data_IF_483630491815
#
_entry.id   IF_483630491815
#
_cell.length_a   1.000
_cell.length_b   1.000
_cell.length_c   1.000
_cell.angle_alpha   90.00
_cell.angle_beta   90.00
_cell.angle_gamma   90.00
#
_symmetry.space_group_name_H-M   'P 1'
#
loop_
_entity.id
_entity.type
_entity.pdbx_description
1 polymer ?
#
# COMPACT_ATOMS: atom_id res chain seq x y z
N UNK A 1 31.26 -4.11 -2.62
CA UNK A 1 31.06 -4.65 -4.02
C UNK A 1 29.67 -4.46 -4.48
N UNK A 2 29.92 -3.45 -5.16
CA UNK A 2 28.32 -2.89 -5.34
C UNK A 2 27.75 -4.58 -6.55
N UNK A 3 26.84 -4.88 -5.70
CA UNK A 3 26.05 -5.84 -6.87
C UNK A 3 25.53 -5.14 -8.03
N UNK A 4 25.95 -5.68 -9.09
CA UNK A 4 25.67 -4.98 -10.50
C UNK A 4 23.78 -5.81 -10.66
N UNK A 5 23.36 -4.61 -11.56
CA UNK A 5 22.01 -4.85 -11.96
C UNK A 5 21.39 -6.29 -11.46
N UNK A 6 20.52 -7.00 -10.93
CA UNK A 6 19.67 -7.97 -10.62
C UNK A 6 18.83 -8.11 -12.17
N UNK A 7 18.75 -9.46 -12.80
CA UNK A 7 18.37 -9.68 -13.84
C UNK A 7 16.88 -9.88 -13.31
N UNK A 8 15.98 -8.45 -14.68
CA UNK A 8 14.57 -8.59 -13.68
C UNK A 8 14.04 -10.51 -13.48
N UNK A 9 13.20 -10.42 -12.52
CA UNK A 9 12.57 -11.71 -12.64
C UNK A 9 11.49 -11.91 -13.70
N UNK A 10 11.60 -13.19 -14.41
CA UNK A 10 10.77 -13.52 -15.72
C UNK A 10 9.51 -14.60 -15.11
N UNK A 11 8.49 -14.33 -15.18
CA UNK A 11 7.42 -14.48 -15.38
C UNK A 11 6.75 -15.17 -16.53
N UNK A 12 6.39 -15.95 -16.66
CA UNK A 12 5.42 -16.64 -17.46
C UNK A 12 4.76 -15.85 -18.04
N UNK A 13 5.00 -15.33 -19.50
CA UNK A 13 3.56 -14.20 -19.71
C UNK A 13 2.05 -14.45 -19.67
N UNK A 14 1.56 -15.85 -19.63
CA UNK A 14 0.31 -16.42 -19.54
C UNK A 14 0.11 -16.33 -18.09
N UNK A 15 0.56 -17.04 -16.88
CA UNK A 15 0.96 -16.91 -16.05
C UNK A 15 -0.15 -15.36 -15.25
N UNK A 16 1.17 -14.56 -15.52
CA UNK A 16 1.19 -12.80 -15.58
C UNK A 16 -0.18 -12.42 -16.00
N UNK A 17 -0.41 -12.69 -17.27
CA UNK A 17 -2.10 -11.89 -17.83
C UNK A 17 -2.89 -12.75 -17.28
N UNK A 18 -3.02 -14.74 -16.53
CA UNK A 18 -3.64 -15.25 -15.83
C UNK A 18 -4.56 -14.18 -14.46
N UNK A 19 -2.97 -14.09 -13.70
CA UNK A 19 -3.25 -13.35 -12.13
C UNK A 19 -3.78 -12.14 -12.65
N UNK A 20 -3.21 -11.41 -13.22
CA UNK A 20 -3.79 -9.80 -13.51
C UNK A 20 -5.17 -9.66 -13.70
N UNK A 21 -5.91 -10.61 -14.81
CA UNK A 21 -7.14 -10.55 -15.44
C UNK A 21 -8.17 -11.27 -14.28
N UNK A 22 -7.71 -12.05 -13.71
CA UNK A 22 -8.81 -12.31 -12.90
C UNK A 22 -8.77 -11.36 -10.99
N UNK A 23 -7.47 -11.18 -10.60
CA UNK A 23 -7.35 -10.24 -9.80
C UNK A 23 -8.27 -8.89 -9.77
N UNK A 24 -8.31 -8.62 -10.93
CA UNK A 24 -9.12 -7.28 -11.40
C UNK A 24 -10.36 -7.70 -11.57
N UNK A 25 -10.65 -8.80 -12.62
CA UNK A 25 -12.29 -9.20 -12.27
C UNK A 25 -12.61 -9.70 -10.59
N UNK A 26 -12.00 -9.56 -10.39
CA UNK A 26 -12.42 -10.22 -8.54
C UNK A 26 -12.33 -9.35 -8.23
N UNK A 27 -11.98 -8.17 -8.16
CA UNK A 27 -11.43 -6.05 -7.28
C UNK A 27 -12.91 -6.24 -8.02
N UNK A 28 -13.46 -5.78 -9.44
CA UNK A 28 -14.50 -5.28 -9.85
C UNK A 28 -15.69 -5.83 -8.76
N UNK A 29 -15.84 -6.58 -8.53
CA UNK A 29 -17.06 -7.29 -7.52
C UNK A 29 -16.83 -7.35 -6.32
N UNK A 30 -16.20 -7.28 -5.84
CA UNK A 30 -15.76 -7.06 -4.09
C UNK A 30 -14.73 -6.00 -3.69
N UNK A 31 -14.11 -5.44 -4.42
CA UNK A 31 -13.54 -4.22 -4.10
C UNK A 31 -14.26 -3.59 -3.06
N UNK A 32 -13.65 -3.13 -1.83
CA UNK A 32 -14.21 -2.04 -0.66
C UNK A 32 -14.47 -0.85 -1.15
N UNK A 33 -15.38 0.11 -0.84
CA UNK A 33 -15.56 1.56 -1.19
C UNK A 33 -15.21 2.34 0.45
N UNK A 34 -14.08 3.34 0.20
CA UNK A 34 -13.34 3.83 1.18
C UNK A 34 -13.30 4.94 0.80
N UNK A 35 -13.36 6.08 2.40
CA UNK A 35 -13.12 7.13 1.74
C UNK A 35 -12.07 7.58 1.29
N UNK A 36 -10.41 7.25 1.28
CA UNK A 36 -9.75 7.77 0.41
C UNK A 36 -9.22 7.45 -0.54
N UNK A 37 -10.58 6.42 -1.24
CA UNK A 37 -10.38 5.60 -2.90
C UNK A 37 -10.96 6.78 -3.32
N UNK A 38 -11.81 7.71 -2.95
CA UNK A 38 -12.60 9.03 -3.62
C UNK A 38 -11.85 9.92 -3.70
N UNK A 39 -10.63 10.68 -3.74
CA UNK A 39 -9.54 11.20 -3.72
C UNK A 39 -8.15 10.78 -4.72
N UNK A 40 -7.48 11.73 -5.03
CA UNK A 40 -6.08 11.89 -5.64
C UNK A 40 -5.42 12.32 -4.91
N UNK A 41 -6.12 13.06 -4.14
CA UNK A 41 -4.89 14.48 -3.36
C UNK A 41 -4.35 13.72 -2.67
N UNK A 42 -2.59 13.88 -2.67
CA UNK A 42 -1.71 13.32 -2.43
C UNK A 42 -1.36 13.56 -0.63
N UNK A 43 -1.86 14.86 0.16
CA UNK A 43 -1.67 14.62 1.28
C UNK A 43 -3.24 13.84 1.86
N UNK A 44 -4.09 14.14 1.39
CA UNK A 44 -5.49 12.94 1.64
C UNK A 44 -5.02 11.56 1.55
N UNK A 45 -4.14 11.13 0.59
CA UNK A 45 -3.70 9.74 0.72
C UNK A 45 -2.57 9.48 1.40
N UNK A 46 -1.59 10.04 2.00
CA UNK A 46 -0.49 10.07 3.07
C UNK A 46 -0.84 9.80 4.33
N UNK A 47 -1.98 10.68 4.72
CA UNK A 47 -3.16 10.80 5.75
C UNK A 47 -3.30 9.41 6.14
N UNK A 48 -4.53 8.93 4.90
CA UNK A 48 -4.51 6.83 5.27
C UNK A 48 -3.75 6.24 4.93
N UNK A 49 -2.94 6.58 4.39
CA UNK A 49 -2.00 5.24 4.60
C UNK A 49 -0.93 4.98 5.86
N UNK A 50 -0.78 6.92 6.39
CA UNK A 50 -0.16 6.55 7.87
C UNK A 50 -0.88 6.29 8.86
N UNK A 51 -2.24 6.58 8.48
CA UNK A 51 -3.63 5.49 9.41
C UNK A 51 -3.92 4.44 9.45
N UNK A 52 -3.56 3.72 8.04
CA UNK A 52 -3.49 2.40 7.89
C UNK A 52 -2.57 1.11 8.57
N UNK A 53 -1.66 1.83 9.00
CA UNK A 53 -0.50 1.11 9.54
C UNK A 53 -0.64 0.55 10.75
N UNK A 54 -1.00 -0.33 10.87
CA UNK A 54 -1.22 -1.34 12.38
C UNK A 54 -2.59 -0.93 12.87
N UNK A 55 -3.17 -0.65 11.93
CA UNK A 55 -4.68 0.21 12.59
C UNK A 55 -5.88 -0.81 11.23
N UNK A 56 -7.09 -0.74 11.95
CA UNK A 56 -8.20 -1.51 11.59
C UNK A 56 -9.07 -0.05 10.70
N UNK A 57 -9.52 -0.98 9.16
CA UNK A 57 -9.86 -0.04 8.73
C UNK A 57 -11.11 0.92 9.50
N UNK A 58 -11.92 0.22 10.10
CA UNK A 58 -13.28 0.66 10.68
C UNK A 58 -12.62 1.83 11.67
N UNK A 59 -11.61 1.52 12.21
CA UNK A 59 -11.15 2.44 13.55
C UNK A 59 -10.63 3.69 12.60
N UNK A 60 -9.91 3.74 11.27
CA UNK A 60 -9.65 4.56 10.86
C UNK A 60 -10.37 5.41 10.37
N UNK A 61 -11.35 4.81 9.63
CA UNK A 61 -12.50 5.75 9.15
C UNK A 61 -13.00 7.29 9.64
N UNK A 62 -13.89 6.74 10.70
CA UNK A 62 -14.12 8.02 11.58
C UNK A 62 -12.84 9.12 11.84
N UNK A 63 -11.56 8.36 12.23
CA UNK A 63 -10.65 8.96 12.32
C UNK A 63 -9.93 9.88 11.46
N UNK A 64 -10.08 9.40 10.35
CA UNK A 64 -9.88 10.47 9.11
C UNK A 64 -10.57 11.54 8.68
N UNK A 65 -11.68 10.91 9.11
CA UNK A 65 -12.60 12.37 8.59
C UNK A 65 -12.30 13.27 9.64
N UNK A 66 -12.52 13.43 11.20
CA UNK A 66 -12.16 14.07 12.05
C UNK A 66 -10.52 14.97 11.56
N UNK A 67 -9.78 13.94 11.26
CA UNK A 67 -7.93 14.74 11.22
C UNK A 67 -8.43 15.57 9.88
N UNK A 68 -8.99 15.14 8.85
CA UNK A 68 -9.31 16.13 7.60
C UNK A 68 -10.23 17.32 7.69
N UNK A 69 -11.09 17.04 8.18
CA UNK A 69 -11.73 17.78 8.95
C UNK A 69 -11.34 19.61 9.69
N UNK A 70 -10.25 19.08 10.67
CA UNK A 70 -9.17 19.64 11.09
C UNK A 70 -8.23 20.20 10.39
N UNK A 71 -7.41 19.52 10.05
CA UNK A 71 -6.12 19.65 9.11
C UNK A 71 -6.46 19.65 7.50
N UNK A 72 -6.82 20.23 6.74
CA UNK A 72 -7.15 19.66 5.57
C UNK A 72 -6.50 19.84 4.29
N UNK A 73 -5.03 20.45 4.20
CA UNK A 73 -3.81 20.71 3.91
C UNK A 73 -2.70 20.22 4.63
N UNK A 74 -1.96 20.16 3.86
CA UNK A 74 -0.55 20.34 4.26
C UNK A 74 0.07 21.64 5.29
N UNK A 75 -0.38 22.15 4.74
CA UNK A 75 -0.49 24.09 5.18
C UNK A 75 -0.90 23.81 6.91
N UNK A 76 -2.21 23.91 6.74
CA UNK A 76 -2.91 24.02 8.11
C UNK A 76 -2.14 22.74 9.07
N UNK A 77 -1.83 21.59 8.46
CA UNK A 77 -1.29 20.41 9.76
C UNK A 77 0.18 21.18 10.01
N UNK A 78 0.66 21.64 9.25
CA UNK A 78 2.14 21.94 9.34
C UNK A 78 2.29 22.88 10.25
N UNK A 79 1.80 24.26 10.34
CA UNK A 79 1.52 25.34 11.40
C UNK A 79 0.61 24.80 12.44
N UNK A 80 -0.21 23.95 12.72
CA UNK A 80 -0.48 23.14 13.62
C UNK A 80 0.73 22.42 15.21
N UNK A 81 0.37 22.75 16.41
CA UNK A 81 1.28 22.03 17.21
C UNK A 81 1.30 21.07 17.27
N UNK A 82 2.38 20.12 17.16
CA UNK A 82 2.67 18.59 16.95
C UNK A 82 1.91 17.97 18.71
N UNK A 83 1.60 18.68 19.61
CA UNK A 83 0.77 18.23 20.87
C UNK A 83 -0.63 18.35 20.04
N UNK A 84 -1.42 18.94 19.77
CA UNK A 84 -2.59 19.05 19.13
C UNK A 84 -2.58 17.54 18.29
N UNK A 85 -2.05 17.98 17.04
CA UNK A 85 -2.41 16.42 16.08
C UNK A 85 -2.09 15.50 16.55
N UNK A 86 -1.41 14.98 17.86
CA UNK A 86 -1.52 13.86 18.80
C UNK A 86 -3.05 13.73 18.84
N UNK A 87 -3.24 14.80 19.84
CA UNK A 87 -4.61 14.80 20.11
C UNK A 87 -5.47 14.57 19.27
N UNK A 88 -5.85 14.83 18.51
CA UNK A 88 -6.47 14.54 17.17
C UNK A 88 -6.37 12.98 16.76
N UNK A 89 -5.70 12.54 16.69
CA UNK A 89 -4.35 11.43 16.34
C UNK A 89 -4.98 9.90 16.98
N UNK A 90 -5.46 10.59 18.77
CA UNK A 90 -6.06 9.48 19.34
C UNK A 90 -7.06 9.06 18.92
N UNK A 91 -7.65 7.59 19.30
CA UNK A 91 -7.12 6.51 19.99
C UNK A 91 -6.37 5.73 18.81
N UNK A 92 -5.68 5.98 17.36
CA UNK A 92 -5.34 5.24 16.75
C UNK A 92 -3.91 4.56 17.26
N UNK A 93 -3.15 5.03 18.30
CA UNK A 93 -2.06 4.49 18.83
C UNK A 93 -0.80 4.36 17.74
N UNK A 94 0.48 4.14 18.59
CA UNK A 94 1.96 4.21 17.59
C UNK A 94 1.94 5.96 17.18
N UNK A 95 2.37 6.86 18.88
CA UNK A 95 2.02 8.06 18.65
C UNK A 95 3.11 8.69 17.79
N UNK A 96 4.61 7.92 17.18
CA UNK A 96 5.34 8.46 16.55
C UNK A 96 4.59 8.67 14.92
N UNK A 97 3.36 7.78 14.54
CA UNK A 97 3.00 8.30 12.84
C UNK A 97 2.29 10.04 13.24
N UNK A 98 1.81 10.16 13.65
CA UNK A 98 1.18 11.79 13.85
C UNK A 98 2.58 12.90 14.02
N UNK A 99 3.41 12.42 14.72
CA UNK A 99 4.46 12.98 14.40
C UNK A 99 5.65 13.45 13.07
N UNK A 100 5.40 12.21 12.86
CA UNK A 100 6.12 11.65 11.03
C UNK A 100 5.53 12.39 10.60
N UNK A 101 3.69 12.00 10.58
CA UNK A 101 3.13 12.93 9.75
C UNK A 101 2.90 14.25 9.64
N UNK A 102 3.15 14.93 11.15
CA UNK A 102 3.36 16.87 11.33
C UNK A 102 4.93 17.12 10.47
N UNK A 103 5.60 16.48 10.11
CA UNK A 103 7.02 16.42 10.19
C UNK A 103 6.95 16.70 8.64
N UNK A 104 6.62 15.42 7.78
CA UNK A 104 6.45 15.37 6.64
C UNK A 104 5.52 16.82 6.13
N UNK A 105 4.56 16.92 6.70
CA UNK A 105 3.98 18.42 6.85
C UNK A 105 4.99 19.22 6.42
N UNK A 106 5.19 19.75 7.26
CA UNK A 106 6.13 21.14 7.52
C UNK A 106 7.53 20.63 6.58
N UNK A 107 8.22 19.48 6.18
CA UNK A 107 8.69 19.61 5.26
C UNK A 107 8.20 20.14 3.26
N UNK A 108 6.93 19.32 3.42
CA UNK A 108 6.39 19.30 2.07
C UNK A 108 6.11 21.12 2.30
N UNK A 109 5.86 21.84 2.66
CA UNK A 109 5.26 23.62 3.01
C UNK A 109 7.08 24.26 2.38
N UNK A 110 7.74 23.93 3.53
CA UNK A 110 9.07 24.07 3.52
C UNK A 110 9.76 24.27 2.25
N UNK A 111 10.10 23.35 1.23
CA UNK A 111 10.78 22.73 0.33
C UNK A 111 10.37 22.29 -1.03
N UNK A 112 8.84 22.43 -0.52
CA UNK A 112 8.17 21.80 -1.98
C UNK A 112 6.43 22.70 -2.00
N UNK A 113 6.77 23.54 -1.18
CA UNK A 113 5.33 24.97 -1.27
C UNK A 113 4.08 24.04 -1.07
N UNK A 114 4.07 23.62 -0.37
CA UNK A 114 2.53 22.76 -0.42
C UNK A 114 2.40 21.07 -0.79
N UNK A 115 3.17 21.25 -1.70
CA UNK A 115 2.86 20.11 -2.76
C UNK A 115 3.36 19.08 -2.64
N UNK A 116 3.38 17.89 -2.55
CA UNK A 116 4.03 16.72 -2.09
C UNK A 116 4.74 16.48 -4.15
N UNK A 117 6.06 15.69 -3.91
CA UNK A 117 6.87 15.16 -5.50
C UNK A 117 5.53 14.39 -5.30
N UNK A 118 5.85 13.76 -6.87
CA UNK A 118 5.69 12.73 -7.85
C UNK A 118 6.75 11.64 -7.84
N UNK A 119 8.23 12.35 -8.00
CA UNK A 119 9.59 11.25 -7.57
C UNK A 119 9.44 10.49 -6.50
N UNK A 120 10.06 9.39 -6.99
CA UNK A 120 10.34 8.29 -6.15
C UNK A 120 11.63 8.37 -5.03
N UNK A 121 12.49 9.22 -5.31
CA UNK A 121 13.70 9.79 -4.69
C UNK A 121 13.63 11.00 -4.03
N UNK A 122 12.60 11.83 -4.14
CA UNK A 122 12.31 12.44 -3.35
C UNK A 122 11.20 12.46 -2.28
N UNK A 123 10.11 11.30 -2.99
CA UNK A 123 9.38 10.81 -1.38
C UNK A 123 10.72 10.07 -0.67
N UNK A 124 11.20 9.02 -0.99
CA UNK A 124 12.10 8.43 -0.79
C UNK A 124 12.93 9.29 0.62
N UNK A 125 13.21 10.41 0.08
CA UNK A 125 13.96 11.62 1.09
C UNK A 125 13.34 11.83 2.09
N UNK A 126 12.25 12.01 2.47
CA UNK A 126 10.94 12.10 4.07
C UNK A 126 11.08 11.16 4.57
N UNK A 127 11.83 12.12 5.96
CA UNK A 127 12.23 11.05 7.15
C UNK A 127 10.37 10.39 7.34
N UNK A 128 9.82 9.12 7.39
CA UNK A 128 8.79 8.42 7.40
C UNK A 128 8.59 7.53 5.97
N UNK A 129 8.48 8.12 5.18
CA UNK A 129 8.08 7.62 3.87
C UNK A 129 9.23 6.31 3.55
N UNK A 130 8.47 5.46 3.45
CA UNK A 130 9.19 3.77 3.04
C UNK A 130 8.79 3.24 1.92
N UNK A 131 9.95 2.78 0.80
CA UNK A 131 9.20 2.18 -0.03
C UNK A 131 7.64 1.87 -0.76
N UNK A 132 6.81 1.09 0.50
CA UNK A 132 6.04 0.79 0.71
C UNK A 132 4.90 2.18 0.35
N UNK A 133 4.99 3.50 1.39
CA UNK A 133 4.05 4.77 1.35
C UNK A 133 4.40 5.56 -0.13
N UNK A 134 5.79 5.49 -0.39
CA UNK A 134 6.49 6.46 -1.58
C UNK A 134 5.37 5.33 -2.93
N UNK A 135 5.42 3.96 -2.97
CA UNK A 135 5.15 3.80 -4.12
C UNK A 135 3.04 3.75 -3.98
N UNK A 136 2.94 3.62 -2.76
CA UNK A 136 1.48 4.01 -2.52
C UNK A 136 0.74 5.30 -3.08
N UNK A 137 1.72 6.51 -2.97
CA UNK A 137 1.50 7.58 -2.99
C UNK A 137 1.58 8.21 -4.74
N UNK A 138 2.80 7.62 -5.24
CA UNK A 138 2.94 6.82 -6.83
C UNK A 138 1.80 6.88 -7.63
N UNK A 139 0.69 5.34 -6.78
CA UNK A 139 -0.05 4.40 -7.65
C UNK A 139 -1.48 5.28 -7.06
N UNK A 140 -1.52 5.74 -5.96
CA UNK A 140 -2.64 6.67 -5.63
C UNK A 140 -3.29 7.49 -5.41
N UNK A 141 -2.47 8.79 -5.71
CA UNK A 141 -2.50 10.19 -6.06
C UNK A 141 -2.18 10.43 -7.48
N UNK A 142 -0.73 9.61 -7.82
CA UNK A 142 -0.36 10.59 -9.09
C UNK A 142 -0.78 9.22 -9.90
N UNK A 143 -0.98 8.23 -9.98
CA UNK A 143 -1.75 7.45 -10.79
C UNK A 143 -0.59 6.42 -11.69
N UNK A 144 0.66 6.48 -11.03
CA UNK A 144 1.79 5.68 -11.81
C UNK A 144 1.88 3.94 -11.38
N UNK A 145 2.40 3.82 -12.28
CA UNK A 145 2.47 1.83 -12.02
C UNK A 145 3.64 1.81 -11.22
N UNK A 146 3.76 2.53 -9.93
CA UNK A 146 4.20 1.68 -8.90
C UNK A 146 4.08 0.75 -7.87
N UNK A 147 5.06 -0.19 -7.74
CA UNK A 147 4.65 -1.12 -6.93
C UNK A 147 4.52 -0.82 -5.40
N UNK A 148 3.92 -1.71 -4.69
CA UNK A 148 4.01 -1.78 -3.18
C UNK A 148 3.75 -2.89 -2.84
N UNK A 149 3.85 -3.12 -1.43
CA UNK A 149 4.23 -4.54 -0.95
C UNK A 149 4.40 -4.51 0.80
N UNK A 150 3.33 -4.18 0.78
CA UNK A 150 2.47 -4.57 2.25
C UNK A 150 2.94 -5.77 2.83
N UNK A 151 2.34 -6.30 4.23
CA UNK A 151 2.13 -7.73 4.67
C UNK A 151 1.38 -8.52 3.79
N UNK A 152 0.01 -7.72 3.17
CA UNK A 152 -0.81 -8.61 2.31
C UNK A 152 -0.43 -8.98 1.61
N UNK A 153 0.05 -8.26 0.89
CA UNK A 153 0.58 -7.83 -0.69
C UNK A 153 1.92 -9.09 -0.60
N UNK A 154 2.65 -8.82 0.12
CA UNK A 154 3.99 -9.71 0.42
C UNK A 154 3.54 -11.43 0.61
N UNK A 155 2.34 -11.50 1.37
CA UNK A 155 1.61 -12.31 1.81
C UNK A 155 0.92 -13.48 0.57
N UNK A 156 -0.02 -12.28 -0.48
CA UNK A 156 -0.46 -13.59 -1.90
C UNK A 156 0.91 -13.42 -2.66
N UNK A 157 1.22 -12.38 -2.98
CA UNK A 157 2.67 -13.27 -3.94
C UNK A 157 3.62 -14.03 -3.64
N UNK A 158 4.06 -14.89 -2.30
CA UNK A 158 4.41 -15.31 -1.88
C UNK A 158 3.51 -16.75 -2.03
N UNK A 159 2.63 -17.09 -1.39
CA UNK A 159 1.21 -18.01 -1.50
C UNK A 159 1.26 -18.31 -2.70
N UNK A 160 0.91 -17.75 -3.66
CA UNK A 160 0.49 -17.12 -5.62
C UNK A 160 1.81 -18.23 -6.05
N UNK A 161 3.01 -17.60 -6.16
CA UNK A 161 4.22 -17.69 -6.80
C UNK A 161 5.28 -18.38 -6.19
N UNK A 162 5.76 -18.41 -4.76
CA UNK A 162 6.65 -18.67 -4.17
C UNK A 162 6.44 -20.04 -3.52
N UNK A 163 5.59 -20.04 -2.69
CA UNK A 163 4.91 -21.21 -1.58
C UNK A 163 6.17 -21.61 -0.50
N UNK A 164 7.70 -22.17 -0.97
CA UNK A 164 8.69 -22.46 0.18
C UNK A 164 9.55 -21.16 0.59
N UNK A 165 9.79 -21.22 1.90
CA UNK A 165 10.87 -20.12 1.99
C UNK A 165 9.89 -19.32 3.03
N UNK A 166 10.70 -18.66 3.85
CA UNK A 166 10.21 -17.35 4.75
C UNK A 166 10.04 -16.15 3.94
N UNK A 167 8.95 -15.89 3.57
CA UNK A 167 8.94 -14.18 2.89
C UNK A 167 9.33 -13.15 3.45
N UNK A 168 9.99 -13.01 4.49
CA UNK A 168 10.82 -11.93 5.34
C UNK A 168 12.42 -12.12 4.74
N UNK A 169 12.81 -13.31 4.55
CA UNK A 169 13.85 -13.10 3.94
C UNK A 169 13.86 -13.01 2.35
N UNK A 170 12.99 -13.12 1.58
CA UNK A 170 12.54 -13.59 0.61
C UNK A 170 12.08 -11.86 -0.27
N UNK A 171 11.46 -11.13 1.09
CA UNK A 171 11.52 -9.69 0.18
C UNK A 171 11.72 -8.62 -1.01
N UNK A 172 13.13 -9.37 -1.28
CA UNK A 172 13.98 -8.26 -2.69
C UNK A 172 12.76 -9.25 -4.23
N UNK A 173 12.57 -10.66 -3.54
CA UNK A 173 12.22 -11.53 -4.44
C UNK A 173 10.47 -10.83 -4.57
N UNK A 174 9.60 -10.49 -3.74
CA UNK A 174 8.17 -9.85 -3.79
C UNK A 174 8.35 -8.50 -4.02
N UNK A 175 8.98 -8.03 -4.24
CA UNK A 175 9.27 -6.50 -4.56
C UNK A 175 8.94 -6.98 -5.92
N UNK A 176 10.12 -7.56 -6.37
CA UNK A 176 10.49 -7.75 -8.38
C UNK A 176 9.02 -8.22 -8.58
N UNK A 177 8.74 -9.47 -7.81
CA UNK A 177 7.03 -10.00 -8.05
C UNK A 177 6.05 -8.56 -8.46
N UNK A 178 6.19 -7.86 -7.12
CA UNK A 178 4.82 -6.94 -7.53
C UNK A 178 5.44 -5.45 -8.32
N UNK A 179 6.16 -5.15 -8.98
CA UNK A 179 6.68 -4.76 -10.04
C UNK A 179 6.16 -5.45 -11.22
N UNK A 180 6.41 -6.38 -11.55
CA UNK A 180 6.36 -7.30 -12.64
C UNK A 180 4.97 -7.23 -13.05
N UNK A 181 4.30 -7.76 -11.80
CA UNK A 181 2.83 -7.94 -11.92
C UNK A 181 1.56 -6.96 -12.56
N UNK A 182 2.19 -5.52 -12.21
CA UNK A 182 1.82 -4.34 -12.44
C UNK A 182 1.15 -4.32 -13.78
N UNK A 183 -0.01 -4.55 -14.63
CA UNK A 183 -0.25 -4.06 -15.50
C UNK A 183 -0.54 -2.42 -16.13
N UNK A 184 0.23 -2.18 -17.18
CA UNK A 184 0.50 -1.08 -18.01
C UNK A 184 -0.94 -0.38 -17.31
N UNK A 185 -0.71 1.18 -17.01
CA UNK A 185 -1.76 2.31 -16.83
C UNK A 185 -3.15 1.50 -15.93
N UNK A 186 -2.50 -0.11 -14.73
CA UNK A 186 -3.32 -0.07 -14.37
C UNK A 186 -2.88 -0.44 -12.92
N UNK A 187 -1.56 0.75 -12.25
CA UNK A 187 -1.37 0.20 -10.93
C UNK A 187 -2.18 0.98 -9.96
N UNK A 188 -3.12 1.78 -9.86
CA UNK A 188 -4.33 2.07 -9.02
C UNK A 188 -5.30 0.92 -8.68
N UNK A 189 -5.95 0.39 -10.05
CA UNK A 189 -6.94 -0.87 -9.89
C UNK A 189 -5.70 -2.23 -9.26
N UNK A 190 -4.97 -2.07 -10.17
CA UNK A 190 -4.31 -3.47 -9.32
C UNK A 190 -3.57 -3.52 -8.15
N UNK A 191 -3.42 -2.32 -7.80
CA UNK A 191 -2.37 -2.47 -6.35
C UNK A 191 -3.69 -2.29 -5.33
N UNK A 192 -5.06 -1.49 -5.32
CA UNK A 192 -5.92 -2.00 -4.64
C UNK A 192 -6.61 -3.09 -4.86
N UNK A 193 -6.74 -3.96 -5.87
CA UNK A 193 -7.46 -5.03 -6.19
C UNK A 193 -6.31 -6.40 -5.29
N UNK A 194 -4.91 -6.29 -4.70
CA UNK A 194 -3.93 -6.95 -4.58
C UNK A 194 -4.46 -6.88 -3.01
N UNK A 195 -4.33 -5.56 -2.90
CA UNK A 195 -4.63 -5.27 -1.26
C UNK A 195 -5.86 -5.68 -0.22
N UNK A 196 -7.30 -5.70 -0.87
CA UNK A 196 -8.79 -5.78 -0.63
C UNK A 196 -8.36 -7.46 -1.09
N UNK A 197 -7.86 -8.56 -1.69
CA UNK A 197 -7.57 -9.74 -1.98
C UNK A 197 -6.99 -10.28 -1.02
N UNK A 198 -5.65 -9.89 -0.56
CA UNK A 198 -4.93 -9.82 0.50
C UNK A 198 -5.84 -10.05 2.15
N UNK A 199 -6.51 -9.06 2.22
CA UNK A 199 -7.33 -8.75 3.44
C UNK A 199 -8.34 -9.39 3.85
N UNK A 200 -9.01 -9.84 2.47
CA UNK A 200 -10.33 -10.95 2.52
C UNK A 200 -10.51 -11.90 1.65
N UNK A 201 -9.73 -11.78 1.00
CA UNK A 201 -9.97 -13.52 0.27
C UNK A 201 -8.79 -13.97 0.83
N UNK A 202 -7.35 -13.68 0.55
CA UNK A 202 -6.22 -14.52 0.84
C UNK A 202 -5.69 -13.98 2.73
N UNK A 203 -6.61 -14.40 3.32
CA UNK A 203 -6.39 -13.36 4.80
C UNK A 203 -5.28 -14.37 5.49
N UNK A 204 -4.38 -14.27 6.74
CA UNK A 204 -3.17 -14.41 7.01
C UNK A 204 -3.80 -16.19 7.77
N UNK A 205 -4.80 -16.39 8.37
CA UNK A 205 -4.30 -17.37 9.09
C UNK A 205 -6.13 -18.28 8.78
N UNK A 206 -7.32 -17.74 7.81
CA UNK A 206 -8.34 -18.68 7.10
C UNK A 206 -8.35 -18.16 5.71
N UNK A 207 -7.50 -18.17 4.63
CA UNK A 207 -8.21 -17.98 3.57
C UNK A 207 -9.40 -18.45 2.73
N UNK A 208 -10.02 -18.13 2.00
CA UNK A 208 -11.07 -18.23 1.44
C UNK A 208 -10.54 -19.34 0.06
N UNK A 209 -9.29 -20.28 0.31
CA UNK A 209 -8.88 -20.87 -0.84
C UNK A 209 -10.32 -21.69 -1.76
N UNK A 210 -11.11 -22.32 -1.06
CA UNK A 210 -12.21 -22.43 -2.16
C UNK A 210 -12.74 -21.83 -3.24
N UNK A 211 -12.93 -20.26 -2.85
CA UNK A 211 -13.43 -19.32 -3.65
C UNK A 211 -12.46 -18.63 -4.59
N UNK A 212 -10.85 -18.85 -4.13
CA UNK A 212 -9.95 -18.23 -4.51
C UNK A 212 -9.79 -18.36 -6.01
N UNK A 213 -10.30 -17.16 -6.75
CA UNK A 213 -9.53 -17.01 -8.37
C UNK A 213 -8.61 -17.41 -8.20
N UNK A 214 -7.37 -17.65 -7.65
CA UNK A 214 -5.82 -18.27 -7.98
C UNK A 214 -5.97 -19.71 -7.98
N UNK A 215 -6.48 -20.70 -7.35
CA UNK A 215 -7.18 -21.92 -6.44
C UNK A 215 -6.27 -22.73 -7.79
N UNK A 216 -6.62 -22.72 -9.38
CA UNK A 216 -5.88 -23.86 -10.26
C UNK A 216 -4.37 -23.61 -10.73
N UNK A 217 -3.61 -22.03 -10.00
CA UNK A 217 -2.33 -22.24 -10.23
C UNK A 217 -1.31 -21.17 -8.74
N UNK A 218 -1.98 -21.71 -7.71
CA UNK A 218 -1.65 -21.03 -6.31
C UNK A 218 -0.70 -22.22 -6.15
N UNK A 219 0.65 -21.90 -6.11
CA UNK A 219 1.55 -22.99 -5.09
C UNK A 219 1.70 -23.16 -3.83
N UNK A 220 0.29 -22.73 -3.25
CA UNK A 220 -0.05 -23.01 -2.13
C UNK A 220 -1.24 -23.40 -1.77
N UNK A 221 -2.43 -23.58 -3.17
CA UNK A 221 -3.48 -23.80 -3.06
C UNK A 221 -3.04 -25.96 -2.93
N UNK A 222 -4.06 -26.49 -1.84
CA UNK A 222 -5.09 -25.82 -0.63
C UNK A 222 -3.69 -25.13 0.48
N UNK A 223 -4.53 -23.91 1.11
CA UNK A 223 -3.45 -23.58 2.56
C UNK A 223 -3.97 -24.52 3.18
N UNK A 224 -3.16 -25.26 3.41
CA UNK A 224 -2.82 -25.96 5.01
C UNK A 224 -2.20 -25.24 5.91
N UNK A 225 -2.65 -24.82 6.99
CA UNK A 225 -1.67 -24.65 8.57
C UNK A 225 -0.95 -25.35 8.47
N UNK A 226 0.40 -25.52 8.40
CA UNK A 226 1.39 -26.39 9.33
C UNK A 226 1.34 -26.02 10.68
#
# INVERSE_FOLDING_TARGET
MKKGPKKPLRLDPASKRRFQTRLLKWYATHGRDLPWRKTSDPYHILVSEMMLQQTQVDRVIPKYHEFLDRYPSFEELADARVSDVKKTWYPLGYNIRPERLHSIACETVERYGGQLPSDAAELLSFKGIGRYTAGAIRSFAFNEDAPILDTNVSRVLHRVFVAKGDPKTQKPKLWQLSEALIPRGKGYDFNQAIMDFGATCCSARNPSCQECPMKSFCKTYPFVRK
#
